data_IF_275034425190
#
_entry.id   IF_275034425190
#
_cell.length_a   1.000
_cell.length_b   1.000
_cell.length_c   1.000
_cell.angle_alpha   90.00
_cell.angle_beta   90.00
_cell.angle_gamma   90.00
#
_symmetry.space_group_name_H-M   'P 1'
#
loop_
_entity.id
_entity.type
_entity.pdbx_description
1 polymer ?
#
# COMPACT_ATOMS: atom_id res chain seq x y z
N UNK A 1 6.76 8.30 -21.18
CA UNK A 1 7.72 7.36 -20.48
C UNK A 1 8.55 8.39 -19.73
N UNK A 2 8.34 8.53 -18.59
CA UNK A 2 8.54 9.00 -17.55
C UNK A 2 9.56 7.60 -16.39
N UNK A 3 10.96 8.36 -16.28
CA UNK A 3 11.68 7.76 -15.41
C UNK A 3 10.65 8.42 -13.92
N UNK A 4 10.86 7.73 -12.66
CA UNK A 4 10.51 8.31 -11.33
C UNK A 4 11.86 9.14 -11.14
N UNK A 5 11.40 10.54 -10.76
CA UNK A 5 12.12 11.61 -10.34
C UNK A 5 13.97 11.20 -9.96
N UNK A 6 13.83 9.81 -9.15
CA UNK A 6 14.93 9.02 -8.19
C UNK A 6 15.36 8.00 -9.25
N UNK A 7 15.28 7.99 -10.15
CA UNK A 7 15.78 6.67 -11.30
C UNK A 7 15.46 5.59 -11.51
N UNK A 8 14.07 5.31 -10.46
CA UNK A 8 13.39 3.79 -10.43
C UNK A 8 12.08 3.56 -11.87
N UNK A 9 13.14 2.63 -12.27
CA UNK A 9 12.85 1.79 -13.38
C UNK A 9 10.97 1.39 -13.21
N UNK A 10 9.86 2.07 -13.31
CA UNK A 10 8.49 1.30 -13.17
C UNK A 10 7.94 0.88 -14.69
N UNK A 11 8.91 0.48 -15.81
CA UNK A 11 8.73 0.27 -17.06
C UNK A 11 7.82 -0.89 -17.29
N UNK A 12 8.04 -1.96 -16.18
CA UNK A 12 7.95 -3.12 -16.43
C UNK A 12 6.66 -3.37 -15.76
N UNK A 13 6.21 -2.33 -14.60
CA UNK A 13 4.67 -2.50 -14.20
C UNK A 13 3.58 -2.35 -15.02
N UNK A 14 2.65 -3.17 -14.82
CA UNK A 14 1.31 -3.23 -15.53
C UNK A 14 0.22 -3.11 -14.27
N UNK A 15 -1.09 -2.32 -15.02
CA UNK A 15 -2.32 -2.51 -14.31
C UNK A 15 -2.99 -4.01 -14.31
N UNK A 16 -3.00 -4.51 -13.08
CA UNK A 16 -4.01 -5.39 -12.95
C UNK A 16 -5.14 -5.21 -11.99
N UNK A 17 -6.03 -5.49 -12.26
CA UNK A 17 -7.43 -5.51 -11.75
C UNK A 17 -7.23 -6.39 -10.33
N UNK A 18 -7.67 -6.28 -8.87
CA UNK A 18 -8.09 -6.97 -8.20
C UNK A 18 -9.20 -7.87 -8.20
N UNK A 19 -8.38 -8.86 -7.78
CA UNK A 19 -9.62 -10.31 -7.57
C UNK A 19 -9.65 -10.78 -6.32
N UNK A 20 -10.70 -11.53 -6.13
CA UNK A 20 -10.06 -12.56 -4.75
C UNK A 20 -9.16 -13.47 -4.47
N UNK A 21 -8.82 -13.73 -5.14
CA UNK A 21 -7.69 -15.11 -5.31
C UNK A 21 -6.30 -14.34 -4.68
N UNK A 22 -6.11 -13.25 -5.29
CA UNK A 22 -5.18 -12.41 -4.50
C UNK A 22 -5.21 -12.03 -2.87
N UNK A 23 -6.12 -12.52 -2.44
CA UNK A 23 -6.13 -12.13 -0.76
C UNK A 23 -5.58 -13.61 -0.59
N UNK A 24 -5.59 -14.85 -1.06
CA UNK A 24 -4.71 -15.94 -0.68
C UNK A 24 -2.99 -15.94 -1.10
N UNK A 25 -3.15 -14.92 -2.18
CA UNK A 25 -1.88 -14.92 -2.63
C UNK A 25 -0.79 -14.05 -1.97
N UNK A 26 -1.48 -12.76 -1.23
CA UNK A 26 -0.89 -11.62 -0.54
C UNK A 26 -1.26 -11.09 0.93
N UNK A 27 -0.12 -11.20 2.34
CA UNK A 27 0.61 -10.88 3.22
C UNK A 27 -0.18 -9.74 3.92
N UNK A 28 -0.19 -8.70 2.97
CA UNK A 28 -0.37 -7.84 3.28
C UNK A 28 -0.84 -6.96 2.42
N UNK A 29 -1.91 -5.96 2.50
CA UNK A 29 -2.96 -5.61 1.35
C UNK A 29 -3.15 -4.21 1.43
N UNK A 30 -2.41 -2.82 0.83
CA UNK A 30 -2.49 -1.90 0.73
C UNK A 30 -3.50 -0.83 0.24
N UNK A 31 -4.57 -0.64 0.61
CA UNK A 31 -5.41 0.10 -0.30
C UNK A 31 -5.08 1.79 0.01
N UNK A 32 -5.18 2.51 -1.27
CA UNK A 32 -4.60 3.82 -1.54
C UNK A 32 -5.65 4.84 -0.95
N UNK A 33 -6.40 4.66 -1.32
CA UNK A 33 -7.91 5.26 -0.35
C UNK A 33 -9.14 4.85 0.03
N UNK A 34 -9.99 5.32 0.53
CA UNK A 34 -10.92 4.73 0.97
C UNK A 34 -11.84 3.89 0.29
N UNK A 35 -12.38 4.43 -1.08
CA UNK A 35 -13.07 4.00 -1.79
C UNK A 35 -12.22 2.50 -2.82
N UNK A 36 -10.97 2.42 -2.96
CA UNK A 36 -10.32 1.40 -3.09
C UNK A 36 -10.45 0.38 -1.87
N UNK A 37 -9.92 0.75 -0.58
CA UNK A 37 -10.37 -0.33 0.82
C UNK A 37 -11.71 -0.65 0.26
N UNK A 38 -12.58 -0.02 0.23
CA UNK A 38 -13.99 -0.53 0.30
C UNK A 38 -14.29 -1.32 -0.73
N UNK A 39 -14.16 -0.92 -2.18
CA UNK A 39 -14.13 -2.13 -3.31
C UNK A 39 -13.35 -3.24 -2.80
N UNK A 40 -12.24 -3.53 -2.23
CA UNK A 40 -11.50 -4.76 -2.08
C UNK A 40 -12.32 -5.60 -0.96
N UNK A 41 -12.86 -4.68 0.37
CA UNK A 41 -13.47 -5.67 1.57
C UNK A 41 -14.65 -5.83 0.65
N UNK A 42 -15.20 -5.21 -0.28
CA UNK A 42 -16.46 -5.63 -1.04
C UNK A 42 -16.13 -7.34 -1.25
N UNK A 43 -14.96 -7.38 -1.95
CA UNK A 43 -14.86 -8.63 -2.82
C UNK A 43 -14.31 -9.84 -1.09
N UNK A 44 -14.62 -9.32 -0.48
CA UNK A 44 -14.28 -10.24 0.66
C UNK A 44 -15.57 -10.74 1.63
N UNK A 45 -16.58 -11.20 0.89
CA UNK A 45 -17.85 -11.57 1.32
C UNK A 45 -17.98 -12.58 2.35
N UNK A 46 -16.71 -13.41 3.11
CA UNK A 46 -16.96 -13.75 4.35
C UNK A 46 -16.07 -13.34 5.38
N UNK A 47 -15.15 -11.66 5.21
CA UNK A 47 -14.74 -11.12 6.01
C UNK A 47 -13.94 -11.76 6.27
N UNK A 48 -12.95 -12.75 5.92
CA UNK A 48 -12.06 -13.58 6.16
C UNK A 48 -10.62 -13.02 6.42
N UNK A 49 -10.45 -11.54 5.59
CA UNK A 49 -9.22 -11.44 5.01
C UNK A 49 -9.24 -9.66 5.78
N UNK A 50 -10.11 -9.18 6.24
CA UNK A 50 -9.95 -7.76 6.54
C UNK A 50 -9.15 -7.45 7.66
N UNK A 51 -8.41 -7.74 8.34
CA UNK A 51 -7.60 -7.88 9.19
C UNK A 51 -5.96 -7.56 8.60
N UNK A 52 -6.11 -8.11 7.03
CA UNK A 52 -4.47 -8.15 6.45
C UNK A 52 -4.64 -6.81 5.56
N UNK A 53 -5.97 -6.20 5.04
CA UNK A 53 -6.54 -5.00 4.15
C UNK A 53 -6.62 -3.66 5.04
N UNK A 54 -5.49 -2.91 4.66
CA UNK A 54 -5.57 -1.79 5.43
C UNK A 54 -5.16 -0.15 4.67
N UNK A 55 -5.52 0.79 4.80
CA UNK A 55 -5.04 2.20 3.63
C UNK A 55 -3.76 2.15 4.42
N UNK A 56 -2.93 2.72 3.38
CA UNK A 56 -1.56 2.79 3.41
C UNK A 56 -0.89 3.88 3.71
N UNK A 57 -1.96 4.57 4.43
CA UNK A 57 -1.49 6.00 4.63
C UNK A 57 -1.68 6.10 6.66
N UNK A 58 -2.18 4.55 6.75
CA UNK A 58 -2.22 4.41 8.41
C UNK A 58 -0.46 4.00 8.83
N UNK A 59 0.33 4.01 8.01
CA UNK A 59 1.99 3.98 8.34
C UNK A 59 2.07 5.31 8.18
N UNK A 60 1.65 6.54 7.74
CA UNK A 60 2.08 7.64 6.82
C UNK A 60 2.47 8.46 8.59
N UNK A 61 3.67 8.93 8.75
CA UNK A 61 3.82 9.95 9.86
C UNK A 61 3.13 10.96 10.03
N UNK A 62 2.41 11.87 8.26
CA UNK A 62 1.72 12.75 8.44
C UNK A 62 0.55 12.66 7.59
N UNK A 63 -0.11 11.31 8.31
CA UNK A 63 -1.47 10.91 7.72
C UNK A 63 -2.50 11.94 6.92
N UNK A 64 -3.16 12.81 7.70
CA UNK A 64 -3.91 13.67 6.81
C UNK A 64 -5.31 13.24 7.01
N UNK A 65 -6.07 12.97 5.83
CA UNK A 65 -7.00 12.07 6.22
C UNK A 65 -7.12 10.88 5.67
N UNK A 66 -5.95 10.12 6.11
CA UNK A 66 -5.53 8.87 5.64
C UNK A 66 -5.44 8.09 4.20
N UNK A 67 -5.69 9.32 3.20
CA UNK A 67 -6.13 8.98 1.90
C UNK A 67 -4.82 9.61 1.05
N UNK A 68 -4.08 8.63 -0.05
CA UNK A 68 -3.64 8.88 -0.87
C UNK A 68 -4.44 9.92 -2.01
N UNK A 69 -4.05 11.23 -2.60
CA UNK A 69 -5.07 11.87 -3.53
C UNK A 69 -4.63 11.45 -4.77
N UNK A 70 -5.43 11.30 -5.62
CA UNK A 70 -5.18 10.90 -6.87
C UNK A 70 -4.21 11.92 -7.55
N UNK A 71 -3.17 11.83 -8.37
CA UNK A 71 -2.48 12.61 -8.83
C UNK A 71 -3.04 13.03 -10.26
N UNK A 72 -3.81 12.39 -10.80
CA UNK A 72 -3.91 12.64 -12.51
C UNK A 72 -5.14 14.07 -12.34
N UNK A 73 -5.80 14.22 -11.48
CA UNK A 73 -6.57 16.12 -11.06
C UNK A 73 -5.39 17.20 -10.86
N UNK A 74 -4.18 16.45 -10.68
CA UNK A 74 -2.89 17.94 -10.25
C UNK A 74 -1.95 17.99 -10.94
N UNK A 75 -1.91 17.46 -11.93
CA UNK A 75 -0.72 17.74 -13.10
C UNK A 75 -0.05 17.09 -12.49
N UNK A 76 1.45 17.80 -13.35
CA UNK A 76 2.89 17.60 -11.84
C UNK A 76 2.96 17.67 -10.74
N UNK A 77 2.78 18.41 -10.59
CA UNK A 77 2.23 18.72 -8.94
C UNK A 77 1.29 17.49 -8.30
N UNK A 78 0.48 16.99 -8.58
CA UNK A 78 0.00 16.00 -7.88
C UNK A 78 0.88 15.08 -7.81
N UNK A 79 1.27 14.13 -8.88
CA UNK A 79 2.97 12.91 -9.27
C UNK A 79 3.50 13.68 -7.90
N UNK A 80 4.43 14.51 -7.90
CA UNK A 80 5.59 14.98 -6.95
C UNK A 80 4.88 14.91 -5.86
N UNK A 81 3.15 15.46 -5.33
CA UNK A 81 3.20 15.20 -3.86
C UNK A 81 2.79 13.53 -3.27
N UNK A 82 2.16 13.12 -4.37
CA UNK A 82 1.78 11.15 -4.26
C UNK A 82 3.18 10.78 -4.00
N UNK A 83 3.98 10.91 -4.93
CA UNK A 83 5.92 10.61 -4.28
C UNK A 83 6.25 10.29 -3.20
N UNK A 84 6.16 11.76 -2.73
CA UNK A 84 6.33 12.21 -1.11
C UNK A 84 5.66 11.70 -0.50
N UNK A 85 4.15 10.85 -0.75
CA UNK A 85 3.69 10.26 -0.12
C UNK A 85 3.96 9.07 0.39
N UNK A 86 3.87 8.20 -0.74
CA UNK A 86 4.99 7.05 -0.89
C UNK A 86 5.91 6.52 -0.17
N UNK A 87 6.90 7.43 -0.69
CA UNK A 87 8.24 7.40 -0.18
C UNK A 87 8.77 7.55 1.22
N UNK A 88 7.96 8.19 1.92
CA UNK A 88 7.78 8.35 3.24
C UNK A 88 6.80 7.15 4.23
N UNK A 89 5.83 6.97 3.31
CA UNK A 89 5.17 5.70 3.92
C UNK A 89 5.72 4.30 4.03
N UNK A 90 6.26 3.85 2.84
CA UNK A 90 6.82 3.08 2.35
C UNK A 90 8.42 2.71 3.28
N UNK A 91 8.66 3.62 3.89
CA UNK A 91 9.79 3.78 4.70
C UNK A 91 9.33 2.94 6.08
N UNK A 92 8.30 3.54 6.47
CA UNK A 92 7.36 3.00 7.86
C UNK A 92 7.28 1.58 7.60
N UNK A 93 6.04 1.70 7.01
CA UNK A 93 6.16 0.41 6.42
C UNK A 93 7.35 -0.69 6.34
N UNK A 94 8.28 -0.44 5.87
CA UNK A 94 9.44 -1.20 5.96
C UNK A 94 10.17 -2.47 6.82
N UNK A 95 9.82 -0.80 7.97
CA UNK A 95 10.46 -0.73 9.66
C UNK A 95 9.43 -1.39 10.22
N UNK A 96 8.21 -1.70 9.81
CA UNK A 96 7.18 -2.61 10.93
C UNK A 96 7.27 -3.95 10.23
N UNK A 97 7.42 -4.17 9.20
CA UNK A 97 7.60 -5.57 8.41
C UNK A 97 8.88 -5.96 8.99
N UNK A 98 9.68 -5.66 9.36
CA UNK A 98 11.00 -5.86 9.46
C UNK A 98 10.95 -6.59 11.37
N UNK A 99 10.31 -5.51 11.92
CA UNK A 99 9.92 -5.83 12.95
C UNK A 99 9.19 -7.06 13.31
N UNK A 100 8.10 -6.64 12.28
CA UNK A 100 7.25 -8.36 12.68
C UNK A 100 8.14 -9.78 12.38
N UNK A 101 9.00 -9.26 11.45
CA UNK A 101 9.37 -10.90 10.81
C UNK A 101 10.31 -11.19 12.07
N UNK A 102 11.23 -10.25 12.67
CA UNK A 102 11.80 -10.86 13.84
C UNK A 102 11.31 -11.19 15.28
N UNK A 103 10.24 -11.11 15.44
CA UNK A 103 9.30 -11.33 15.79
C UNK A 103 8.92 -12.79 16.25
N UNK A 104 8.45 -12.94 14.58
CA UNK A 104 7.91 -14.26 14.30
C UNK A 104 8.98 -15.21 14.48
N UNK A 105 10.36 -14.71 14.01
CA UNK A 105 11.54 -15.77 14.71
C UNK A 105 11.86 -15.65 15.73
N UNK A 106 11.73 -15.05 16.45
CA UNK A 106 11.80 -15.49 17.52
C UNK A 106 11.21 -16.45 18.69
N UNK A 107 9.86 -16.23 18.25
CA UNK A 107 8.62 -17.55 18.30
C UNK A 107 9.03 -18.59 18.09
N UNK A 108 9.51 -18.92 17.02
CA UNK A 108 9.61 -19.99 16.20
C UNK A 108 10.72 -20.86 16.77
N UNK A 109 11.65 -20.05 17.32
CA UNK A 109 12.96 -20.81 17.83
C UNK A 109 12.94 -21.04 19.30
N UNK A 110 11.36 -20.70 19.83
CA UNK A 110 11.13 -21.65 21.63
C UNK A 110 10.29 -22.49 21.66
#
# INVERSE_FOLDING_TARGET
RRNSPDGLDISAQRAQQFAADHFEDFDHIFAMDKSNLHDVLFLDEEEQYDGKVRLFREFDPQPGNYQVPDPYAGGREGFDRVYRIADRTTARILDELVKEDEKESEKVGK
#
